data_IF_241527696342
#
_entry.id   IF_241527696342
#
_cell.length_a   1.000
_cell.length_b   1.000
_cell.length_c   1.000
_cell.angle_alpha   90.00
_cell.angle_beta   90.00
_cell.angle_gamma   90.00
#
_symmetry.space_group_name_H-M   'P 1'
#
loop_
_entity.id
_entity.type
_entity.pdbx_description
1 polymer ?
#
# COMPACT_ATOMS: atom_id res chain seq x y z
N UNK A 1 -10.21 10.45 -9.84
CA UNK A 1 -10.65 11.71 -9.57
C UNK A 1 -11.85 12.33 -9.61
N UNK A 2 -12.25 11.78 -11.55
CA UNK A 2 -14.01 11.75 -11.64
C UNK A 2 -15.12 11.00 -11.48
N UNK A 3 -14.52 9.58 -11.05
CA UNK A 3 -15.21 8.73 -10.97
C UNK A 3 -15.35 8.29 -9.34
N UNK A 4 -14.06 8.29 -8.50
CA UNK A 4 -13.41 7.68 -6.94
C UNK A 4 -14.10 9.03 -6.33
N UNK A 5 -13.07 9.97 -6.23
CA UNK A 5 -13.36 10.88 -5.54
C UNK A 5 -14.54 11.29 -5.23
N UNK A 6 -15.64 11.75 -6.18
CA UNK A 6 -17.02 12.17 -5.78
C UNK A 6 -18.11 11.30 -5.03
N UNK A 7 -17.37 9.97 -5.47
CA UNK A 7 -18.26 8.77 -4.69
C UNK A 7 -17.69 8.65 -3.02
N UNK A 8 -16.54 8.81 -2.96
CA UNK A 8 -16.00 9.29 -1.73
C UNK A 8 -16.27 10.14 -1.01
N UNK A 9 -16.57 11.27 -1.56
CA UNK A 9 -17.04 12.74 -0.85
C UNK A 9 -18.35 12.24 -0.31
N UNK A 10 -19.21 12.09 -1.06
CA UNK A 10 -20.89 12.05 -0.77
C UNK A 10 -20.79 10.88 0.24
N UNK A 11 -20.06 10.08 0.14
CA UNK A 11 -20.17 8.64 1.38
C UNK A 11 -19.73 8.95 2.89
N UNK A 12 -18.97 9.96 2.39
CA UNK A 12 -18.55 10.49 4.34
C UNK A 12 -18.76 12.03 3.92
N UNK A 13 -19.92 12.28 3.67
CA UNK A 13 -20.63 13.90 3.97
C UNK A 13 -19.88 15.20 3.92
N UNK A 14 -18.53 15.11 3.17
CA UNK A 14 -17.72 16.10 2.67
C UNK A 14 -18.38 17.61 1.76
N UNK A 15 -18.33 18.27 2.13
CA UNK A 15 -19.04 19.29 0.66
C UNK A 15 -17.56 19.55 0.11
N UNK A 16 -16.24 20.10 1.05
CA UNK A 16 -15.47 20.64 1.07
C UNK A 16 -13.93 19.70 1.21
N UNK A 17 -12.85 18.91 0.57
CA UNK A 17 -11.98 18.76 1.06
C UNK A 17 -10.71 19.05 0.59
N UNK A 18 -9.89 20.01 1.63
CA UNK A 18 -8.79 21.08 1.59
C UNK A 18 -7.42 19.81 2.19
N UNK A 19 -6.53 20.14 1.21
CA UNK A 19 -5.54 19.41 1.35
C UNK A 19 -4.69 20.22 1.16
N UNK A 20 -3.90 21.22 2.17
CA UNK A 20 -2.17 21.94 1.83
C UNK A 20 -1.20 20.85 2.49
N UNK A 21 0.16 21.38 1.31
CA UNK A 21 1.08 20.42 1.50
C UNK A 21 2.07 21.60 1.21
N UNK A 22 3.54 21.25 1.44
CA UNK A 22 4.56 21.78 1.14
C UNK A 22 5.29 20.88 0.36
N UNK A 23 6.62 21.04 -0.70
CA UNK A 23 7.79 20.54 -1.03
C UNK A 23 8.66 19.74 0.24
N UNK A 24 8.89 18.50 -0.17
CA UNK A 24 9.08 18.20 0.78
C UNK A 24 8.39 17.40 2.31
N UNK A 25 7.50 17.76 2.41
CA UNK A 25 6.32 17.77 3.12
C UNK A 25 4.82 17.65 2.74
N UNK A 26 4.96 16.37 1.66
CA UNK A 26 3.73 16.47 0.80
C UNK A 26 2.96 15.56 1.67
N UNK A 27 1.58 15.64 1.64
CA UNK A 27 0.52 14.78 2.65
C UNK A 27 0.59 13.25 1.11
N UNK A 28 0.63 12.50 2.44
CA UNK A 28 0.26 10.77 1.92
C UNK A 28 -0.35 10.58 0.74
N UNK A 29 -1.14 11.40 0.81
CA UNK A 29 -2.88 11.04 -0.29
C UNK A 29 -1.91 11.62 -2.12
N UNK A 30 -0.94 12.65 -1.87
CA UNK A 30 0.07 13.32 -2.91
C UNK A 30 -0.18 12.62 -4.07
N UNK A 31 0.44 11.30 -4.12
CA UNK A 31 0.51 10.35 -5.06
C UNK A 31 -0.83 10.34 -5.79
N UNK A 32 -2.08 9.87 -5.08
CA UNK A 32 -2.97 9.74 -5.56
C UNK A 32 -3.93 10.64 -6.24
N UNK A 33 -3.45 11.88 -5.77
CA UNK A 33 -3.99 13.57 -5.88
C UNK A 33 -3.12 14.15 -7.68
N UNK A 34 -1.79 13.54 -8.62
CA UNK A 34 -1.17 14.31 -9.13
C UNK A 34 -1.19 12.80 -10.20
N UNK A 35 -0.70 13.76 -11.29
CA UNK A 35 -0.11 13.20 -12.42
C UNK A 35 1.21 12.13 -12.22
N UNK A 36 1.52 11.23 -12.75
CA UNK A 36 2.52 10.54 -12.88
C UNK A 36 4.11 11.34 -13.00
N UNK A 37 3.88 12.02 -13.47
CA UNK A 37 4.97 13.24 -13.98
C UNK A 37 5.27 14.18 -12.39
N UNK A 38 4.25 14.29 -11.78
CA UNK A 38 4.54 15.22 -10.52
C UNK A 38 5.23 14.21 -9.78
N UNK A 39 6.82 15.04 -9.48
CA UNK A 39 7.22 14.44 -8.21
C UNK A 39 7.44 15.06 -7.10
N UNK A 40 6.75 16.48 -7.02
CA UNK A 40 6.82 17.04 -5.70
C UNK A 40 5.47 18.22 -5.63
N UNK A 41 4.81 18.86 -4.33
CA UNK A 41 3.96 19.79 -4.09
C UNK A 41 4.35 21.41 -4.83
N UNK A 42 5.89 21.76 -4.89
CA UNK A 42 6.87 22.70 -5.15
C UNK A 42 5.85 24.00 -4.61
N UNK A 43 6.89 24.73 -3.37
CA UNK A 43 6.58 25.37 -2.57
C UNK A 43 5.32 24.22 -1.51
N UNK A 44 4.56 25.77 -1.42
CA UNK A 44 3.29 25.47 -1.07
C UNK A 44 2.45 25.12 -1.97
N UNK A 45 1.60 24.27 -1.96
CA UNK A 45 0.34 23.66 -2.97
C UNK A 45 -0.73 23.16 -2.08
N UNK A 46 -1.86 23.99 -2.15
CA UNK A 46 -3.45 23.47 -1.65
C UNK A 46 -4.07 22.98 -2.59
N UNK A 47 -4.65 21.84 -2.63
CA UNK A 47 -5.56 20.86 -3.41
C UNK A 47 -7.04 21.12 -2.73
N UNK A 48 -8.42 21.96 -3.49
CA UNK A 48 -9.31 21.73 -2.59
C UNK A 48 -10.33 21.32 -3.89
N UNK A 49 -11.32 20.19 -3.03
CA UNK A 49 -12.46 19.50 -3.93
C UNK A 49 -13.15 19.59 -3.13
N UNK A 50 -14.45 20.34 -4.36
CA UNK A 50 -15.50 20.88 -3.91
C UNK A 50 -16.79 20.42 -4.57
N UNK A 51 -17.57 19.46 -3.68
CA UNK A 51 -18.92 18.65 -4.77
C UNK A 51 -19.78 19.93 -4.54
N UNK A 52 -19.83 20.29 -5.89
CA UNK A 52 -21.66 21.32 -6.52
C UNK A 52 -22.78 20.78 -6.22
N UNK A 53 -22.59 19.87 -5.82
CA UNK A 53 -24.16 18.52 -5.35
C UNK A 53 -24.63 19.18 -3.96
N UNK A 54 -23.52 19.48 -2.82
CA UNK A 54 -23.23 19.86 -1.50
C UNK A 54 -24.39 20.95 -1.42
N UNK A 55 -24.63 21.62 -2.46
CA UNK A 55 -24.90 23.21 -2.48
C UNK A 55 -26.50 22.93 -2.48
N UNK A 56 -27.04 21.68 -3.47
CA UNK A 56 -28.34 21.59 -3.87
C UNK A 56 -29.49 20.20 -2.95
N UNK A 57 -29.02 20.30 -2.28
CA UNK A 57 -29.34 18.74 -1.54
C UNK A 57 -29.57 17.59 -1.76
N UNK A 58 -29.39 16.44 -0.89
CA UNK A 58 -29.06 15.48 -1.48
C UNK A 58 -30.11 14.50 -2.29
N UNK A 59 -30.82 15.11 -3.35
CA UNK A 59 -31.93 14.52 -3.95
C UNK A 59 -30.95 14.67 -4.96
N UNK A 60 -30.70 14.70 -5.84
CA UNK A 60 -29.69 15.01 -7.38
C UNK A 60 -29.06 13.61 -7.68
N UNK A 61 -29.68 12.83 -8.39
CA UNK A 61 -28.68 11.62 -8.91
C UNK A 61 -27.06 12.29 -9.25
N UNK A 62 -26.62 11.08 -9.07
CA UNK A 62 -24.75 11.48 -9.66
C UNK A 62 -24.37 11.95 -10.81
N UNK A 63 -24.95 11.69 -11.76
CA UNK A 63 -24.76 12.16 -13.42
C UNK A 63 -25.32 13.73 -13.92
N UNK A 64 -25.26 14.42 -12.48
CA UNK A 64 -25.76 15.81 -13.09
C UNK A 64 -24.91 16.91 -12.42
N UNK A 65 -23.80 16.77 -10.96
CA UNK A 65 -23.14 17.49 -10.77
C UNK A 65 -21.64 17.10 -10.81
N UNK A 66 -20.57 17.73 -10.77
CA UNK A 66 -19.10 17.37 -10.80
C UNK A 66 -18.28 18.02 -9.29
N UNK A 67 -17.57 17.52 -9.13
CA UNK A 67 -16.57 17.98 -7.77
C UNK A 67 -15.63 18.78 -8.97
N UNK A 68 -15.59 20.22 -8.02
CA UNK A 68 -15.03 20.97 -8.72
C UNK A 68 -13.31 20.54 -7.89
N UNK A 69 -12.08 21.38 -9.09
CA UNK A 69 -10.70 20.37 -8.50
C UNK A 69 -9.92 21.92 -8.55
N UNK A 70 -9.13 22.19 -7.57
CA UNK A 70 -8.60 23.27 -7.52
C UNK A 70 -7.47 23.10 -7.29
N UNK A 71 -6.66 23.66 -8.19
CA UNK A 71 -5.05 23.49 -7.27
C UNK A 71 -4.19 25.26 -7.12
N UNK A 72 -4.54 25.26 -5.85
CA UNK A 72 -3.71 26.62 -5.12
C UNK A 72 -2.26 26.96 -5.06
N UNK A 73 -2.06 27.60 -5.78
CA UNK A 73 0.00 27.81 -5.95
C UNK A 73 0.29 26.39 -7.04
N UNK A 74 -0.52 25.51 -7.43
CA UNK A 74 -0.51 24.58 -8.05
C UNK A 74 -0.20 24.72 -9.60
N UNK A 75 -0.22 23.94 -10.31
CA UNK A 75 -0.80 23.72 -11.93
C UNK A 75 -1.55 22.43 -12.26
N UNK A 76 -2.18 22.72 -13.63
CA UNK A 76 -3.16 21.95 -13.82
C UNK A 76 -3.35 21.06 -14.20
N UNK A 77 -2.16 20.36 -14.31
CA UNK A 77 -1.65 19.01 -14.37
C UNK A 77 -2.31 18.27 -15.52
N UNK A 78 -2.31 18.75 -16.75
CA UNK A 78 -3.02 18.89 -18.08
C UNK A 78 -4.11 18.62 -17.82
N UNK A 79 -4.87 19.87 -17.40
CA UNK A 79 -6.26 20.21 -17.06
C UNK A 79 -7.06 19.70 -16.35
N UNK A 80 -6.21 18.35 -15.32
CA UNK A 80 -7.06 17.91 -14.26
C UNK A 80 -7.45 18.67 -12.94
N UNK A 81 -6.48 19.94 -12.73
CA UNK A 81 -7.21 21.20 -11.87
C UNK A 81 -7.52 22.16 -12.53
N UNK A 82 -8.16 23.22 -12.17
CA UNK A 82 -7.95 24.52 -12.23
C UNK A 82 -7.00 25.08 -11.57
N UNK A 83 -5.99 25.57 -11.73
CA UNK A 83 -4.70 26.37 -11.49
C UNK A 83 -5.14 27.58 -10.71
N UNK A 84 -5.22 27.78 -9.88
CA UNK A 84 -5.21 29.43 -8.88
C UNK A 84 -3.70 29.55 -8.22
N UNK A 85 -3.33 30.89 -8.71
CA UNK A 85 -2.31 31.52 -8.03
C UNK A 85 -2.98 33.18 -7.38
N UNK A 86 -1.98 33.07 -6.19
CA UNK A 86 -2.11 34.71 -5.94
C UNK A 86 -1.90 35.47 -6.22
N UNK A 87 -2.21 36.92 -6.59
CA UNK A 87 -1.54 37.60 -8.07
C UNK A 87 -1.28 38.93 -6.77
N UNK A 88 -0.81 39.06 -5.91
CA UNK A 88 0.29 39.48 -4.69
C UNK A 88 1.55 39.49 -5.54
N UNK A 89 1.59 40.72 -6.70
CA UNK A 89 2.68 40.81 -7.14
C UNK A 89 3.46 41.73 -6.56
N UNK A 90 5.21 42.15 -6.83
CA UNK A 90 5.91 42.49 -6.68
C UNK A 90 5.93 43.11 -7.71
N UNK A 91 5.53 43.94 -8.28
CA UNK A 91 5.66 44.73 -9.76
C UNK A 91 7.39 44.53 -9.90
N UNK A 92 7.84 43.61 -10.22
CA UNK A 92 9.47 43.45 -10.54
C UNK A 92 9.83 44.62 -12.06
N UNK A 93 11.21 44.64 -12.22
CA UNK A 93 11.36 45.99 -13.23
C UNK A 93 10.79 45.56 -14.61
N UNK A 94 10.38 46.73 -15.20
CA UNK A 94 9.61 46.59 -16.86
C UNK A 94 10.82 45.94 -17.27
N UNK A 95 10.40 44.69 -17.54
CA UNK A 95 11.85 44.37 -18.95
C UNK A 95 11.40 42.67 -18.67
N UNK A 96 11.71 42.61 -17.59
CA UNK A 96 12.22 41.22 -16.86
C UNK A 96 10.93 40.34 -17.30
N UNK A 97 11.33 38.99 -17.92
CA UNK A 97 9.99 37.83 -17.77
C UNK A 97 9.72 37.15 -16.65
N UNK A 98 8.84 38.10 -16.03
CA UNK A 98 8.07 38.03 -14.68
C UNK A 98 7.27 39.14 -14.56
N UNK A 99 5.62 38.49 -15.75
CA UNK A 99 5.32 38.94 -14.95
C UNK A 99 4.59 38.18 -13.85
N UNK A 100 4.06 39.08 -12.07
CA UNK A 100 3.83 39.12 -11.12
C UNK A 100 4.03 37.67 -11.06
N UNK A 101 5.44 37.22 -10.26
CA UNK A 101 5.41 35.85 -9.56
C UNK A 101 4.36 35.69 -8.42
N UNK A 102 3.60 34.66 -8.26
CA UNK A 102 2.79 34.13 -7.06
C UNK A 102 3.65 34.02 -6.29
N UNK A 103 3.35 34.91 -5.08
CA UNK A 103 3.87 34.10 -3.72
C UNK A 103 3.31 32.97 -3.79
N UNK A 104 4.15 31.67 -3.43
CA UNK A 104 3.76 30.45 -3.06
C UNK A 104 4.56 29.64 -1.67
N UNK A 105 4.70 30.06 -0.87
CA UNK A 105 5.40 29.63 0.25
C UNK A 105 4.80 30.96 1.94
N UNK A 106 4.06 32.34 1.08
CA UNK A 106 3.95 32.41 2.45
C UNK A 106 2.47 32.73 2.66
N UNK A 107 1.74 33.19 3.42
CA UNK A 107 0.43 33.60 3.65
C UNK A 107 -0.54 34.29 2.62
N UNK A 108 -0.20 34.72 1.42
CA UNK A 108 -1.29 35.02 0.11
C UNK A 108 -1.56 33.32 -0.54
N UNK A 109 -1.56 32.34 -0.07
CA UNK A 109 -2.12 30.98 -0.62
C UNK A 109 -3.45 31.04 -0.01
N UNK A 110 -3.24 31.08 1.59
CA UNK A 110 -4.07 31.17 2.51
C UNK A 110 -5.10 32.29 2.17
N UNK A 111 -5.21 33.30 2.03
CA UNK A 111 -5.88 34.75 1.56
C UNK A 111 -7.07 33.82 0.32
N UNK A 112 -6.16 33.18 -0.65
CA UNK A 112 -7.03 32.84 -1.75
C UNK A 112 -7.54 31.47 -1.67
N UNK A 113 -7.37 30.71 -0.55
CA UNK A 113 -8.31 29.83 0.21
C UNK A 113 -9.37 30.18 0.70
N UNK A 114 -9.03 30.99 1.51
CA UNK A 114 -9.89 31.86 2.33
C UNK A 114 -11.43 32.19 1.26
N UNK A 115 -10.94 32.85 0.34
CA UNK A 115 -12.07 33.84 -0.90
C UNK A 115 -12.86 32.38 -1.59
N UNK A 116 -11.68 31.06 -1.57
CA UNK A 116 -12.22 29.70 -2.26
C UNK A 116 -13.33 29.44 -1.82
N UNK A 117 -13.33 29.28 -0.01
CA UNK A 117 -14.17 28.87 0.48
C UNK A 117 -15.05 29.66 0.89
N UNK A 118 -15.22 31.26 0.93
CA UNK A 118 -16.18 31.72 0.69
C UNK A 118 -17.85 32.29 -0.06
N UNK A 119 -16.14 31.73 -1.41
CA UNK A 119 -17.92 31.59 -2.99
C UNK A 119 -18.25 30.69 -2.63
N UNK A 120 -17.80 29.48 -1.76
CA UNK A 120 -18.66 28.55 -2.37
C UNK A 120 -19.71 27.85 -0.99
N UNK A 121 -18.85 28.57 0.25
CA UNK A 121 -19.48 28.10 1.59
C UNK A 121 -19.94 27.01 2.20
N UNK A 122 -18.97 25.97 1.60
CA UNK A 122 -19.37 25.07 2.64
C UNK A 122 -19.99 24.49 3.63
N UNK A 123 -20.55 23.41 4.07
CA UNK A 123 -20.76 23.38 5.58
C UNK A 123 -20.08 21.89 5.96
N UNK A 124 -19.07 21.85 5.14
CA UNK A 124 -18.01 20.61 6.10
C UNK A 124 -16.93 20.87 5.15
N UNK A 125 -16.10 21.36 6.01
CA UNK A 125 -14.67 21.49 5.67
C UNK A 125 -13.62 19.71 5.84
N UNK A 126 -13.76 18.93 4.99
CA UNK A 126 -12.45 17.95 5.80
C UNK A 126 -11.05 18.43 5.71
N UNK A 127 -10.08 17.65 6.51
CA UNK A 127 -8.68 18.26 6.39
C UNK A 127 -8.11 16.84 7.13
N UNK A 128 -6.77 16.58 6.66
CA UNK A 128 -6.41 15.48 6.65
C UNK A 128 -5.56 15.12 7.64
N UNK A 129 -6.41 14.95 8.72
CA UNK A 129 -5.55 14.57 10.31
C UNK A 129 -6.41 13.45 11.34
N UNK A 130 -5.72 12.44 11.33
CA UNK A 130 -5.90 10.98 12.26
C UNK A 130 -4.65 11.10 13.32
N UNK A 131 -5.22 10.38 14.95
CA UNK A 131 -4.60 9.87 15.30
C UNK A 131 -3.80 8.39 14.87
N UNK A 132 -4.66 7.47 14.27
CA UNK A 132 -4.66 6.21 13.94
C UNK A 132 -3.64 6.06 12.62
N UNK A 133 -4.49 6.61 11.41
CA UNK A 133 -4.12 6.59 10.33
C UNK A 133 -3.03 7.31 9.56
N UNK A 134 -1.66 6.84 9.68
CA UNK A 134 -0.76 7.90 9.15
C UNK A 134 -1.11 8.45 7.63
N UNK A 135 -1.53 7.86 6.47
CA UNK A 135 -2.20 7.92 5.57
C UNK A 135 -3.43 8.73 5.36
N UNK A 136 -3.85 9.53 6.61
CA UNK A 136 -5.19 10.05 7.18
C UNK A 136 -4.02 11.32 7.67
N UNK A 137 -3.38 11.74 7.82
CA UNK A 137 -2.46 12.51 8.81
C UNK A 137 -1.25 13.42 8.27
N UNK A 138 -1.44 14.00 6.89
CA UNK A 138 -0.86 15.02 6.34
C UNK A 138 -0.89 16.09 6.61
N UNK A 139 -1.68 16.76 7.51
CA UNK A 139 -1.63 18.39 7.90
C UNK A 139 -1.34 18.50 9.01
N UNK A 140 0.74 19.28 8.89
CA UNK A 140 1.35 19.28 9.35
C UNK A 140 0.47 20.31 10.67
N UNK A 141 1.22 20.68 11.79
CA UNK A 141 0.77 21.41 12.75
C UNK A 141 0.80 23.00 11.98
N UNK A 142 2.27 23.38 11.39
CA UNK A 142 2.42 24.82 10.84
C UNK A 142 1.61 24.95 9.84
N UNK A 143 1.01 24.19 8.75
CA UNK A 143 -0.18 24.44 8.18
C UNK A 143 -1.18 24.19 8.54
N UNK A 144 -2.06 23.85 9.74
CA UNK A 144 -3.29 24.29 10.18
C UNK A 144 -3.45 25.13 10.82
N UNK A 145 -1.80 25.62 11.71
CA UNK A 145 -2.05 26.92 12.24
C UNK A 145 -1.81 28.57 11.20
N UNK A 146 -1.35 28.09 10.07
CA UNK A 146 -1.79 29.33 8.89
C UNK A 146 -2.86 29.92 8.69
N UNK A 147 -3.39 27.95 8.25
CA UNK A 147 -4.87 27.76 7.62
C UNK A 147 -5.87 28.25 8.70
N UNK A 148 -5.78 28.10 10.07
CA UNK A 148 -6.43 28.38 11.01
C UNK A 148 -6.99 30.33 11.17
N UNK A 149 -5.49 30.51 11.18
CA UNK A 149 -5.50 31.87 11.26
C UNK A 149 -6.07 32.64 10.12
N UNK A 150 -5.56 32.21 8.61
CA UNK A 150 -6.67 33.01 7.77
C UNK A 150 -7.79 32.71 7.44
N UNK A 151 -8.62 31.62 7.86
CA UNK A 151 -9.97 31.22 7.84
C UNK A 151 -10.75 32.06 8.72
N UNK A 152 -10.06 31.96 9.92
CA UNK A 152 -10.97 32.55 11.10
C UNK A 152 -12.24 31.95 11.67
N UNK A 153 -12.79 32.48 12.61
CA UNK A 153 -13.42 31.55 13.39
C UNK A 153 -14.87 30.84 12.81
N UNK A 154 -15.47 31.46 11.81
CA UNK A 154 -16.30 30.97 11.03
C UNK A 154 -16.60 29.72 9.79
N UNK A 155 -15.00 30.14 9.84
CA UNK A 155 -14.78 29.11 8.53
C UNK A 155 -13.94 27.58 9.35
N UNK A 156 -13.44 28.21 10.16
CA UNK A 156 -12.70 26.90 11.09
C UNK A 156 -13.23 25.66 12.10
N UNK A 157 -14.42 26.76 12.26
CA UNK A 157 -16.33 25.65 13.10
C UNK A 157 -16.61 24.92 12.21
N UNK A 158 -16.19 24.84 10.92
CA UNK A 158 -16.86 23.96 9.83
C UNK A 158 -15.95 22.71 9.39
N UNK A 159 -14.44 23.25 9.95
CA UNK A 159 -13.45 22.18 9.92
C UNK A 159 -13.90 20.67 10.75
N UNK A 160 -13.25 19.50 10.02
CA UNK A 160 -13.88 18.10 10.41
C UNK A 160 -12.83 17.64 9.89
N UNK A 161 -12.45 16.42 10.77
CA UNK A 161 -10.72 15.57 10.60
C UNK A 161 -11.88 14.26 9.15
N UNK A 162 -10.63 14.39 8.34
CA UNK A 162 -11.06 13.12 6.81
C UNK A 162 -10.10 11.60 7.16
N UNK A 163 -10.76 11.10 8.29
CA UNK A 163 -9.74 9.62 8.61
C UNK A 163 -9.86 9.06 7.30
N UNK A 164 -11.38 8.64 6.85
CA UNK A 164 -11.47 7.27 5.79
C UNK A 164 -11.59 8.04 4.24
N UNK A 165 -11.68 9.38 3.89
CA UNK A 165 -11.64 9.77 2.86
C UNK A 165 -10.18 9.81 2.57
N UNK A 166 -9.30 9.74 3.04
CA UNK A 166 -7.96 10.08 2.17
C UNK A 166 -7.51 8.58 2.27
N UNK A 167 -7.85 7.94 2.95
CA UNK A 167 -7.71 6.34 2.98
C UNK A 167 -8.15 5.12 2.25
N UNK A 168 -9.20 5.80 2.14
CA UNK A 168 -10.06 4.65 0.90
C UNK A 168 -9.59 5.22 -0.78
N UNK A 169 -9.34 6.95 -1.06
CA UNK A 169 -8.90 7.65 -2.04
C UNK A 169 -7.31 6.54 -2.53
N UNK A 170 -6.17 6.59 -1.58
CA UNK A 170 -5.07 5.77 -1.32
C UNK A 170 -5.66 4.03 -2.19
N UNK A 171 -6.51 3.62 -1.01
CA UNK A 171 -6.81 2.10 -1.01
C UNK A 171 -7.38 1.98 -2.71
N UNK A 172 -8.51 2.47 -3.06
CA UNK A 172 -9.29 2.26 -4.24
C UNK A 172 -8.06 1.88 -5.33
N UNK A 173 -8.40 1.10 -6.22
CA UNK A 173 -7.11 0.69 -7.13
C UNK A 173 -8.53 0.82 -8.60
N UNK A 174 -8.13 1.37 -9.96
CA UNK A 174 -8.87 1.28 -10.71
C UNK A 174 -8.78 -0.06 -11.86
N UNK A 175 -9.61 -0.46 -12.47
CA UNK A 175 -9.98 -1.77 -13.06
C UNK A 175 -8.62 -1.61 -14.20
N UNK A 176 -8.52 -0.55 -14.72
CA UNK A 176 -7.31 -0.61 -15.98
C UNK A 176 -5.83 -0.91 -14.94
N UNK A 177 -5.68 -0.59 -13.98
CA UNK A 177 -4.38 -0.84 -12.69
C UNK A 177 -4.06 -2.45 -12.99
N UNK A 178 -5.12 -3.29 -12.95
CA UNK A 178 -4.86 -4.76 -12.69
C UNK A 178 -4.08 -5.38 -13.38
N UNK A 179 -4.18 -5.13 -14.99
CA UNK A 179 -3.73 -6.11 -16.45
C UNK A 179 -1.79 -5.65 -15.72
N UNK A 180 -1.95 -4.43 -15.76
CA UNK A 180 -0.35 -3.84 -15.58
C UNK A 180 0.27 -4.61 -14.31
N UNK A 181 -0.65 -4.66 -13.05
CA UNK A 181 -0.18 -5.44 -11.65
C UNK A 181 -0.14 -6.70 -11.93
N UNK A 182 -0.85 -7.56 -12.53
CA UNK A 182 -0.35 -8.65 -13.04
C UNK A 182 0.69 -9.11 -13.58
N UNK A 183 1.24 -8.16 -14.63
CA UNK A 183 2.75 -8.05 -15.08
C UNK A 183 3.21 -8.22 -14.34
N UNK A 184 3.34 -7.24 -13.11
CA UNK A 184 4.78 -6.33 -12.66
C UNK A 184 4.71 -7.40 -11.03
N UNK A 185 4.05 -8.14 -11.16
CA UNK A 185 3.67 -9.57 -10.20
C UNK A 185 4.49 -11.09 -10.75
N UNK A 186 3.88 -10.94 -12.31
CA UNK A 186 4.77 -12.03 -13.26
C UNK A 186 6.19 -11.77 -13.08
N UNK A 187 6.49 -10.23 -13.39
CA UNK A 187 8.29 -9.98 -13.07
C UNK A 187 9.02 -10.54 -11.53
N UNK A 188 7.96 -10.09 -10.43
CA UNK A 188 8.71 -10.15 -8.90
C UNK A 188 8.47 -11.85 -9.13
N UNK A 189 7.94 -12.93 -9.35
CA UNK A 189 7.84 -14.46 -9.72
C UNK A 189 9.02 -14.98 -10.59
N UNK A 190 9.21 -13.57 -11.76
CA UNK A 190 10.45 -14.72 -12.30
C UNK A 190 11.80 -14.21 -11.83
N UNK A 191 12.27 -13.25 -10.79
CA UNK A 191 12.70 -12.80 -9.90
C UNK A 191 13.17 -13.41 -9.07
N UNK A 192 12.25 -14.25 -8.37
CA UNK A 192 12.70 -15.14 -7.31
C UNK A 192 12.94 -16.56 -8.04
N UNK A 193 11.40 -17.03 -9.07
CA UNK A 193 11.77 -18.42 -9.94
C UNK A 193 13.23 -18.52 -9.70
N UNK A 194 13.94 -17.50 -10.89
CA UNK A 194 15.49 -17.48 -11.10
C UNK A 194 16.49 -17.47 -9.83
N UNK A 195 16.68 -16.30 -8.57
CA UNK A 195 17.07 -16.52 -7.36
C UNK A 195 17.10 -18.02 -6.94
N UNK A 196 15.98 -18.43 -6.79
CA UNK A 196 15.79 -19.93 -5.79
C UNK A 196 16.18 -20.99 -7.10
N UNK A 197 17.29 -20.72 -7.69
CA UNK A 197 17.96 -21.87 -8.94
C UNK A 197 19.00 -22.01 -9.42
N UNK A 198 19.42 -22.99 -9.83
CA UNK A 198 21.38 -23.00 -10.00
C UNK A 198 21.86 -21.99 -10.91
N UNK A 199 20.75 -20.64 -11.27
CA UNK A 199 21.42 -20.38 -12.14
C UNK A 199 22.10 -19.05 -10.95
N UNK A 200 21.63 -18.70 -9.83
CA UNK A 200 21.87 -18.37 -8.63
C UNK A 200 22.88 -18.96 -8.01
N UNK A 201 22.20 -19.55 -7.43
CA UNK A 201 22.39 -20.81 -5.89
C UNK A 201 23.27 -21.72 -6.16
N UNK A 202 24.81 -21.99 -6.06
CA UNK A 202 25.98 -23.33 -6.05
C UNK A 202 25.88 -23.26 -4.53
N UNK A 203 24.93 -24.85 -4.30
CA UNK A 203 24.85 -25.24 -3.19
C UNK A 203 26.20 -25.82 -2.52
N UNK A 204 26.66 -25.52 -0.72
CA UNK A 204 28.14 -24.98 -0.09
C UNK A 204 28.89 -23.99 -1.01
N UNK A 205 28.67 -23.50 -1.41
CA UNK A 205 29.18 -22.00 -1.82
C UNK A 205 28.31 -20.25 -1.84
N UNK A 206 27.24 -20.41 -2.57
CA UNK A 206 26.06 -19.17 -2.25
C UNK A 206 26.40 -18.83 -0.87
N UNK A 207 25.94 -18.02 -0.40
CA UNK A 207 25.48 -17.17 0.89
C UNK A 207 24.06 -16.71 0.78
N UNK A 208 23.18 -16.47 1.54
CA UNK A 208 22.00 -15.82 1.86
C UNK A 208 21.57 -14.35 1.37
N UNK A 209 23.13 -13.80 1.38
CA UNK A 209 23.23 -12.26 0.91
C UNK A 209 23.82 -12.40 -0.23
N UNK A 210 24.30 -12.97 -1.10
CA UNK A 210 24.46 -13.38 -2.13
C UNK A 210 23.77 -13.38 -3.48
N UNK A 211 22.31 -14.36 -2.82
CA UNK A 211 21.06 -14.06 -3.93
C UNK A 211 20.25 -12.70 -3.79
N UNK A 212 20.68 -12.49 -2.22
CA UNK A 212 19.84 -10.62 -1.83
C UNK A 212 20.09 -9.60 -2.91
N UNK A 213 21.94 -9.67 -3.09
CA UNK A 213 21.92 -8.41 -3.58
C UNK A 213 21.88 -9.25 -5.06
N UNK A 214 22.02 -10.42 -6.02
CA UNK A 214 21.61 -10.65 -7.20
C UNK A 214 20.21 -10.40 -7.27
N UNK A 215 19.37 -10.33 -6.40
CA UNK A 215 17.70 -10.26 -6.78
C UNK A 215 17.60 -8.57 -6.82
N UNK A 216 18.47 -7.76 -6.17
CA UNK A 216 18.55 -6.25 -6.33
C UNK A 216 19.41 -5.82 -7.37
N UNK A 217 20.64 -6.31 -7.75
CA UNK A 217 21.13 -6.29 -9.29
C UNK A 217 19.74 -6.24 -10.08
N UNK A 218 19.48 -7.52 -9.98
CA UNK A 218 18.43 -7.42 -11.33
C UNK A 218 17.29 -6.98 -11.44
N UNK A 219 17.01 -6.30 -9.99
CA UNK A 219 15.59 -4.86 -10.35
C UNK A 219 16.51 -3.89 -10.73
N UNK A 220 17.24 -3.28 -10.65
CA UNK A 220 18.29 -2.26 -11.11
C UNK A 220 18.25 -2.71 -12.83
N UNK A 221 18.80 -3.70 -12.95
CA UNK A 221 18.90 -3.94 -14.87
C UNK A 221 17.48 -3.76 -15.46
N UNK A 222 16.23 -4.15 -14.80
CA UNK A 222 14.91 -4.27 -15.60
C UNK A 222 15.07 -2.71 -14.92
N UNK A 223 15.31 -1.32 -14.86
CA UNK A 223 14.83 -0.52 -14.52
C UNK A 223 13.88 0.15 -13.31
N UNK A 224 13.82 -0.90 -12.62
CA UNK A 224 12.18 -0.94 -11.74
C UNK A 224 13.45 -0.65 -10.36
N UNK A 225 12.38 0.03 -9.53
CA UNK A 225 12.25 0.00 -7.96
C UNK A 225 12.10 -1.03 -6.99
N UNK A 226 12.48 -0.59 -5.70
CA UNK A 226 12.05 -1.22 -4.55
C UNK A 226 11.62 -0.69 -3.44
N UNK A 227 10.71 -0.66 -2.70
CA UNK A 227 9.84 -0.42 -1.48
C UNK A 227 10.57 -1.00 -0.27
N UNK A 228 11.57 -1.84 -0.12
CA UNK A 228 12.04 -2.38 0.99
C UNK A 228 13.10 -3.44 0.45
N UNK A 229 14.05 -3.36 1.19
CA UNK A 229 15.70 -4.65 1.40
C UNK A 229 14.66 -5.79 1.07
N UNK A 230 14.94 -6.66 0.43
CA UNK A 230 14.87 -8.54 -0.10
C UNK A 230 15.17 -9.08 1.08
N UNK A 231 14.87 -10.55 1.83
CA UNK A 231 15.50 -10.85 2.30
C UNK A 231 15.55 -12.26 1.62
N UNK A 232 16.74 -12.88 2.66
CA UNK A 232 16.35 -14.75 1.91
C UNK A 232 17.22 -15.57 3.39
N UNK A 233 16.35 -16.27 4.07
CA UNK A 233 16.33 -17.07 4.97
C UNK A 233 16.74 -18.33 4.97
N UNK A 234 17.43 -19.21 5.91
CA UNK A 234 17.88 -21.04 5.43
C UNK A 234 17.29 -21.48 6.46
N UNK A 235 16.00 -22.46 6.88
CA UNK A 235 15.80 -23.29 7.96
C UNK A 235 16.32 -24.61 7.34
N UNK A 236 17.51 -25.12 8.37
CA UNK A 236 17.93 -26.47 7.71
C UNK A 236 17.45 -27.45 9.57
N UNK A 237 17.83 -28.72 9.16
CA UNK A 237 17.52 -29.89 9.64
C UNK A 237 18.52 -30.06 10.91
N UNK A 238 17.93 -30.06 12.32
CA UNK A 238 19.07 -30.41 13.42
C UNK A 238 19.63 -28.97 13.53
N UNK A 239 18.98 -27.84 12.91
CA UNK A 239 20.24 -26.78 13.35
C UNK A 239 18.56 -24.73 13.58
N UNK A 240 18.97 -24.50 14.59
CA UNK A 240 18.70 -23.13 15.14
C UNK A 240 18.57 -22.00 14.11
N UNK A 241 17.48 -21.36 14.21
CA UNK A 241 18.25 -20.11 13.46
C UNK A 241 19.54 -19.44 13.59
N UNK A 242 19.64 -19.14 15.26
CA UNK A 242 20.66 -18.50 16.31
C UNK A 242 22.19 -19.21 15.70
N UNK A 243 21.75 -20.69 15.51
CA UNK A 243 23.30 -21.73 15.15
C UNK A 243 23.24 -21.18 13.85
N UNK A 244 22.42 -20.80 12.71
CA UNK A 244 23.16 -20.86 11.39
C UNK A 244 23.64 -19.20 11.10
N UNK A 245 22.90 -18.30 11.72
CA UNK A 245 23.55 -16.77 11.46
C UNK A 245 22.64 -16.15 10.90
N UNK A 246 23.12 -14.30 10.51
CA UNK A 246 22.53 -13.69 9.49
C UNK A 246 22.69 -13.71 7.74
N UNK A 247 24.18 -14.86 7.61
CA UNK A 247 24.02 -14.84 6.73
C UNK A 247 24.81 -16.25 6.31
N UNK A 248 24.16 -17.43 5.83
CA UNK A 248 24.71 -18.52 5.84
C UNK A 248 24.62 -18.86 4.75
N UNK A 249 25.60 -19.64 4.62
CA UNK A 249 26.57 -20.60 3.34
C UNK A 249 24.85 -21.73 3.24
N UNK A 250 24.50 -21.73 2.03
CA UNK A 250 23.08 -22.46 1.32
C UNK A 250 23.53 -23.96 0.97
N UNK A 251 23.39 -24.63 2.00
CA UNK A 251 23.51 -26.29 2.07
C UNK A 251 22.56 -26.96 0.62
N UNK A 252 22.57 -28.13 0.81
CA UNK A 252 21.77 -29.30 0.27
C UNK A 252 21.13 -30.07 1.16
N UNK A 253 19.38 -30.03 1.17
CA UNK A 253 19.35 -29.90 2.28
C UNK A 253 18.28 -29.22 3.05
N UNK A 254 18.70 -27.73 2.45
CA UNK A 254 18.26 -26.62 3.55
C UNK A 254 16.52 -25.91 2.82
N UNK A 255 15.69 -25.77 3.49
CA UNK A 255 14.73 -25.10 3.31
C UNK A 255 14.87 -23.45 3.31
N UNK A 256 14.39 -22.92 2.24
CA UNK A 256 14.96 -21.41 1.96
C UNK A 256 13.62 -20.55 1.76
N UNK A 257 13.39 -19.66 2.08
CA UNK A 257 12.64 -18.40 2.16
C UNK A 257 12.72 -16.93 1.73
N UNK A 258 12.31 -16.40 0.96
CA UNK A 258 12.94 -15.01 0.77
C UNK A 258 11.83 -14.38 0.67
N UNK A 259 11.74 -12.69 0.80
CA UNK A 259 10.39 -11.63 0.73
C UNK A 259 11.05 -10.59 -0.05
N UNK A 260 10.24 -10.18 -0.93
CA UNK A 260 10.28 -9.65 -2.58
C UNK A 260 9.54 -9.00 -3.22
N UNK A 261 9.56 -7.72 -2.85
CA UNK A 261 8.78 -6.72 -3.88
C UNK A 261 9.69 -5.60 -4.87
N UNK A 262 8.85 -5.56 -5.82
CA UNK A 262 9.23 -4.78 -6.92
C UNK A 262 8.41 -3.58 -6.90
N UNK A 263 8.75 -2.12 -7.29
CA UNK A 263 7.96 -1.17 -7.75
C UNK A 263 8.05 -0.21 -9.07
N UNK A 264 6.96 -0.48 -9.77
CA UNK A 264 7.11 0.33 -11.15
C UNK A 264 5.66 1.09 -11.15
N UNK A 265 5.69 2.69 -11.49
CA UNK A 265 5.15 3.33 -11.65
C UNK A 265 3.94 3.49 -10.78
N UNK A 266 4.45 3.96 -8.94
CA UNK A 266 4.11 3.78 -8.34
C UNK A 266 3.07 2.82 -7.56
N UNK A 267 3.37 1.61 -8.31
CA UNK A 267 2.60 0.37 -8.04
C UNK A 267 3.53 -0.35 -7.02
N UNK A 268 3.63 -1.00 -5.96
CA UNK A 268 4.48 -2.17 -5.24
C UNK A 268 3.56 -3.64 -5.28
N UNK A 269 4.82 -4.42 -5.69
CA UNK A 269 4.15 -6.06 -5.37
C UNK A 269 4.92 -6.59 -3.36
N UNK A 270 4.33 -7.63 -3.51
CA UNK A 270 4.82 -8.12 -1.85
C UNK A 270 4.84 -9.72 -2.75
N UNK A 271 5.84 -10.18 -1.92
CA UNK A 271 5.50 -12.04 -2.12
C UNK A 271 6.77 -12.60 -1.41
N UNK A 272 6.01 -13.32 -0.59
CA UNK A 272 6.93 -14.71 -0.11
C UNK A 272 7.28 -15.85 -0.61
N UNK A 273 8.14 -16.29 -1.03
CA UNK A 273 8.37 -17.58 -1.41
C UNK A 273 9.06 -18.79 -0.77
N UNK A 274 8.34 -20.39 -0.86
CA UNK A 274 9.70 -21.39 -0.25
C UNK A 274 10.51 -21.82 -1.40
N UNK A 275 11.85 -21.92 -1.10
CA UNK A 275 12.83 -22.72 -2.02
C UNK A 275 13.02 -23.95 -1.20
N UNK A 276 13.52 -25.30 -2.60
CA UNK A 276 14.17 -25.97 -1.43
C UNK A 276 15.38 -26.65 -2.32
N UNK A 277 16.36 -26.70 -1.55
CA UNK A 277 17.77 -27.24 -2.32
C UNK A 277 17.69 -28.70 -2.03
N UNK A 278 18.22 -29.14 -2.78
CA UNK A 278 17.42 -30.91 -2.99
C UNK A 278 18.97 -31.29 -2.64
N UNK A 279 19.33 -33.17 -1.92
CA UNK A 279 20.20 -33.67 -2.11
C UNK A 279 20.72 -34.19 -3.29
N UNK A 280 21.69 -35.03 -3.22
CA UNK A 280 22.37 -35.59 -4.09
C UNK A 280 21.43 -37.15 -4.52
N UNK A 281 21.00 -37.33 -4.04
CA UNK A 281 19.85 -38.62 -4.31
C UNK A 281 18.64 -38.03 -4.34
N UNK A 282 18.08 -37.00 -4.13
CA UNK A 282 16.44 -36.29 -3.84
C UNK A 282 16.18 -35.66 -5.43
N UNK A 283 14.79 -36.04 -5.77
CA UNK A 283 14.05 -35.26 -6.63
C UNK A 283 13.47 -34.06 -6.51
N UNK A 284 12.35 -34.54 -5.74
CA UNK A 284 11.53 -34.06 -4.73
C UNK A 284 12.04 -33.50 -3.08
N UNK A 285 11.43 -32.67 -3.02
CA UNK A 285 11.56 -32.67 -1.27
C UNK A 285 10.76 -33.61 -0.54
N UNK A 286 11.29 -34.05 0.94
CA UNK A 286 10.78 -34.95 1.54
C UNK A 286 9.08 -34.17 1.72
N UNK A 287 8.27 -35.40 1.52
CA UNK A 287 6.72 -35.13 1.92
C UNK A 287 6.48 -34.47 3.02
N UNK A 288 6.91 -34.51 3.89
CA UNK A 288 6.58 -33.30 5.33
C UNK A 288 6.79 -32.09 5.28
N UNK A 289 8.03 -31.66 4.14
CA UNK A 289 8.37 -30.21 3.65
C UNK A 289 7.14 -30.08 2.42
N UNK A 290 6.62 -30.65 1.73
CA UNK A 290 5.50 -30.63 0.57
C UNK A 290 4.25 -30.25 1.69
N UNK A 291 4.03 -31.24 2.38
CA UNK A 291 2.72 -30.56 3.69
C UNK A 291 2.58 -29.88 4.42
N UNK A 292 4.18 -29.25 4.69
CA UNK A 292 4.23 -28.05 5.73
C UNK A 292 3.90 -26.91 4.50
N UNK A 293 4.09 -27.01 3.13
CA UNK A 293 3.41 -25.91 2.54
C UNK A 293 1.87 -25.56 2.44
N UNK A 294 2.08 -26.94 1.62
CA UNK A 294 0.11 -27.60 1.63
C UNK A 294 -0.77 -26.52 3.01
N UNK A 295 -0.16 -26.30 3.98
CA UNK A 295 -0.52 -26.52 5.05
C UNK A 295 -0.71 -24.72 5.11
N UNK A 296 0.47 -23.95 4.48
CA UNK A 296 0.47 -22.49 5.00
C UNK A 296 -0.77 -21.81 3.45
N UNK A 297 -0.72 -23.06 2.53
CA UNK A 297 -1.88 -22.76 1.18
C UNK A 297 -2.60 -22.35 1.57
N UNK A 298 -3.58 -23.48 2.59
CA UNK A 298 -4.67 -23.78 3.40
C UNK A 298 -5.26 -22.83 3.97
N UNK A 299 -3.80 -21.67 4.95
CA UNK A 299 -4.35 -20.46 5.61
C UNK A 299 -4.51 -19.74 4.78
N UNK A 300 -4.10 -19.27 3.49
CA UNK A 300 -4.19 -18.71 2.77
C UNK A 300 -5.37 -18.42 1.99
N UNK A 301 -6.09 -19.82 1.72
CA UNK A 301 -7.63 -20.25 1.81
C UNK A 301 -8.79 -19.81 2.62
N UNK A 302 -8.00 -19.59 3.86
CA UNK A 302 -8.98 -19.54 4.50
C UNK A 302 -8.92 -17.61 4.88
N UNK A 303 -7.79 -17.44 4.79
CA UNK A 303 -7.56 -16.01 4.89
C UNK A 303 -8.76 -15.29 3.80
N UNK A 304 -8.60 -15.76 2.46
CA UNK A 304 -9.49 -15.32 1.33
C UNK A 304 -10.70 -15.53 1.47
N UNK A 305 -11.38 -16.44 1.79
CA UNK A 305 -12.55 -17.13 2.50
C UNK A 305 -13.40 -16.38 3.17
N UNK A 306 -12.17 -15.38 3.87
CA UNK A 306 -12.83 -14.78 5.18
C UNK A 306 -12.73 -13.01 4.93
N UNK A 307 -11.90 -12.59 3.92
CA UNK A 307 -11.91 -11.25 2.83
C UNK A 307 -12.76 -10.89 2.54
N UNK A 308 -14.29 -9.79 2.75
CA UNK A 308 -15.09 -9.48 2.20
C UNK A 308 -15.03 -8.16 2.45
N UNK A 309 -15.38 -7.58 1.12
CA UNK A 309 -16.29 -6.06 1.82
C UNK A 309 -17.02 -5.54 3.13
N UNK A 310 -16.56 -4.59 3.62
CA UNK A 310 -17.70 -4.33 4.58
C UNK A 310 -17.11 -5.21 6.07
N UNK A 311 -16.31 -6.13 6.07
CA UNK A 311 -15.58 -6.62 7.14
C UNK A 311 -14.02 -6.06 7.61
N UNK A 312 -14.19 -5.92 8.91
CA UNK A 312 -12.88 -5.32 9.58
C UNK A 312 -11.69 -5.90 9.34
N UNK A 313 -10.69 -5.47 9.05
CA UNK A 313 -9.13 -6.52 9.58
C UNK A 313 -9.17 -7.57 10.86
N UNK A 314 -9.80 -7.01 11.38
CA UNK A 314 -9.44 -7.59 13.10
C UNK A 314 -10.85 -8.32 13.24
N UNK A 315 -11.72 -8.91 12.54
CA UNK A 315 -13.01 -9.42 12.51
C UNK A 315 -12.35 -10.64 11.29
N UNK A 316 -11.69 -10.06 9.96
CA UNK A 316 -10.91 -10.97 9.34
C UNK A 316 -9.76 -12.12 10.09
N UNK A 317 -8.79 -11.48 10.89
CA UNK A 317 -8.13 -12.39 11.65
C UNK A 317 -8.60 -12.73 12.38
N UNK A 318 -9.68 -13.02 13.02
CA UNK A 318 -10.01 -13.35 14.69
C UNK A 318 -10.78 -14.58 13.87
N UNK A 319 -11.63 -14.44 12.60
CA UNK A 319 -12.36 -15.51 12.14
C UNK A 319 -10.91 -16.86 11.18
N UNK A 320 -10.36 -16.35 10.27
CA UNK A 320 -9.37 -17.00 9.84
C UNK A 320 -8.43 -18.08 11.09
N UNK A 321 -7.95 -17.22 12.31
CA UNK A 321 -6.94 -18.60 13.31
C UNK A 321 -8.20 -19.12 13.88
N UNK A 322 -9.18 -18.85 14.03
CA UNK A 322 -10.24 -19.77 14.76
C UNK A 322 -10.75 -20.95 14.13
N UNK A 323 -10.64 -20.84 12.49
CA UNK A 323 -10.78 -21.70 11.42
C UNK A 323 -9.44 -22.87 11.53
N UNK A 324 -8.21 -21.54 11.43
CA UNK A 324 -6.66 -22.49 11.08
C UNK A 324 -6.63 -23.09 12.53
N UNK A 325 -6.95 -23.01 13.33
CA UNK A 325 -7.23 -23.98 14.48
C UNK A 325 -8.23 -24.58 14.76
N UNK A 326 -8.94 -24.86 14.52
CA UNK A 326 -10.01 -26.17 14.05
C UNK A 326 -9.41 -26.98 13.24
N UNK A 327 -8.85 -26.66 12.08
CA UNK A 327 -8.60 -27.30 11.04
C UNK A 327 -7.06 -28.35 11.86
N UNK A 328 -6.73 -27.75 12.98
CA UNK A 328 -5.50 -28.53 13.58
C UNK A 328 -3.88 -27.34 13.12
N UNK A 329 -4.16 -26.10 11.88
CA UNK A 329 -3.16 -25.75 12.00
C UNK A 329 -2.66 -24.59 13.05
N UNK A 330 -1.03 -24.51 12.86
CA UNK A 330 -0.69 -23.64 13.62
C UNK A 330 -0.35 -22.33 12.72
N UNK A 331 -1.17 -21.31 12.97
CA UNK A 331 -1.01 -20.42 11.75
C UNK A 331 -0.54 -18.77 12.50
N UNK A 332 0.04 -18.34 11.92
CA UNK A 332 0.07 -16.30 11.96
C UNK A 332 -0.19 -15.87 10.80
N UNK A 333 -1.10 -14.58 10.96
CA UNK A 333 -1.53 -13.70 9.83
C UNK A 333 -0.92 -12.77 10.08
N UNK A 334 -0.78 -11.71 9.03
CA UNK A 334 -0.41 -10.38 9.06
C UNK A 334 -0.55 -9.78 7.82
N UNK A 335 -1.92 -10.56 7.19
CA UNK A 335 -1.79 -9.75 6.07
C UNK A 335 -1.98 -8.21 5.58
N UNK A 336 -1.93 -7.58 4.75
CA UNK A 336 -1.85 -5.99 4.61
C UNK A 336 -2.44 -5.51 3.33
N UNK A 337 -3.22 -4.81 3.33
CA UNK A 337 -3.48 -3.55 1.72
C UNK A 337 -1.72 -2.99 1.09
N UNK A 338 -2.11 -3.81 -0.25
CA UNK A 338 -0.85 -3.08 -0.98
C UNK A 338 -1.34 -2.32 -2.44
N UNK A 339 -0.60 -1.75 -3.04
CA UNK A 339 -1.09 -0.90 -3.95
C UNK A 339 0.59 0.41 -4.43
N UNK A 340 -0.34 1.51 -3.85
CA UNK A 340 0.97 2.98 -3.81
C UNK A 340 1.76 3.01 -3.25
N UNK A 341 1.47 1.88 -1.89
CA UNK A 341 2.35 2.05 -0.83
C UNK A 341 2.34 0.74 -0.50
N UNK A 342 3.39 -0.16 -0.15
CA UNK A 342 3.96 -1.76 0.01
C UNK A 342 2.99 -1.82 1.29
N UNK A 343 3.14 -1.59 2.75
CA UNK A 343 2.37 -1.86 3.47
C UNK A 343 1.45 -0.32 3.30
N UNK A 344 0.21 -0.51 2.11
CA UNK A 344 -1.03 -0.32 1.86
C UNK A 344 -2.27 0.54 2.99
N UNK A 345 -2.58 1.83 2.22
CA UNK A 345 -3.94 2.51 2.88
C UNK A 345 -5.31 1.00 3.45
N UNK A 346 -5.40 0.71 3.99
CA UNK A 346 -6.73 0.33 5.05
C UNK A 346 -6.71 -1.05 6.00
N UNK A 347 -7.23 -1.58 6.25
CA UNK A 347 -7.15 -2.61 7.20
C UNK A 347 -5.73 -3.57 7.62
N UNK A 348 -5.12 -3.43 8.47
CA UNK A 348 -4.47 -4.37 8.81
C UNK A 348 -5.30 -5.83 9.35
N UNK A 349 -4.73 -7.16 9.16
CA UNK A 349 -4.95 -8.08 9.22
C UNK A 349 -4.18 -9.43 10.02
N UNK A 350 -3.68 -8.74 11.46
CA UNK A 350 -2.95 -9.01 12.38
C UNK A 350 -1.33 -8.33 11.94
N UNK A 351 -0.81 -8.63 13.02
CA UNK A 351 0.84 -8.34 13.12
C UNK A 351 1.57 -9.97 12.65
N UNK A 352 2.81 -10.07 12.41
CA UNK A 352 3.72 -11.07 12.67
C UNK A 352 3.88 -11.34 14.47
N UNK A 353 3.77 -10.28 15.14
CA UNK A 353 4.28 -10.34 16.79
C UNK A 353 3.04 -9.77 17.23
N UNK A 354 1.98 -9.94 16.67
CA UNK A 354 0.52 -9.69 17.53
C UNK A 354 -0.87 -10.20 16.52
N UNK A 355 -1.00 -11.49 17.28
CA UNK A 355 -2.67 -11.83 16.54
C UNK A 355 -3.57 -11.51 17.51
N UNK A 356 -3.81 -10.62 18.51
CA UNK A 356 -5.04 -10.29 19.48
C UNK A 356 -5.67 -9.45 18.07
N UNK A 357 -5.04 -8.82 17.02
CA UNK A 357 -6.13 -7.62 16.49
C UNK A 357 -5.61 -6.47 16.34
N UNK A 358 -5.56 -5.71 15.67
CA UNK A 358 -5.04 -4.35 15.46
C UNK A 358 -5.87 -3.07 15.69
N UNK A 359 -5.61 -2.43 17.38
CA UNK A 359 -6.26 -1.27 17.64
C UNK A 359 -6.48 0.00 16.34
N UNK A 360 -7.61 0.55 16.12
CA UNK A 360 -7.44 1.17 15.24
C UNK A 360 -7.55 0.74 13.37
N UNK A 361 -6.03 0.44 13.18
CA UNK A 361 -5.70 0.10 11.66
C UNK A 361 -6.35 -1.05 11.29
N UNK A 362 -6.54 -2.21 12.60
CA UNK A 362 -7.25 -3.25 12.19
C UNK A 362 -8.87 -3.49 12.23
N UNK A 363 -9.62 -2.27 12.73
CA UNK A 363 -11.02 -1.61 12.65
C UNK A 363 -11.37 -1.13 11.59
N UNK A 364 -10.86 -0.85 10.57
CA UNK A 364 -11.06 -0.33 8.87
C UNK A 364 -11.74 -1.44 8.53
N UNK A 365 -12.27 -0.84 7.38
CA UNK A 365 -13.44 -1.90 6.32
C UNK A 365 -12.46 -2.20 5.40
N UNK A 366 -12.36 -3.15 4.92
CA UNK A 366 -12.12 -4.24 3.31
C UNK A 366 -13.13 -3.19 2.77
N UNK A 367 -12.88 -2.80 1.65
CA UNK A 367 -13.64 -2.15 0.50
C UNK A 367 -13.76 -2.65 -1.10
N UNK A 368 -14.69 -2.69 -1.70
CA UNK A 368 -13.96 -3.53 -2.84
C UNK A 368 -13.46 -2.55 -4.18
N UNK A 369 -12.39 -2.90 -4.93
CA UNK A 369 -11.24 -2.32 -5.46
C UNK A 369 -10.49 -2.34 -4.69
N UNK A 370 -9.84 -3.09 -3.72
CA UNK A 370 -8.89 -2.87 -2.84
C UNK A 370 -7.86 -4.00 -3.18
N UNK A 371 -6.34 -4.10 -3.43
CA UNK A 371 -5.65 -5.33 -3.14
C UNK A 371 -4.83 -5.26 -1.91
N UNK A 372 -4.91 -6.59 -2.00
CA UNK A 372 -3.94 -6.85 -0.45
C UNK A 372 -2.72 -7.83 -0.76
N UNK A 373 -1.99 -8.03 0.12
CA UNK A 373 -1.00 -8.93 0.65
C UNK A 373 -1.73 -10.11 1.26
N UNK A 374 -1.50 -11.30 0.65
CA UNK A 374 -1.82 -12.60 1.94
C UNK A 374 -1.02 -13.07 2.53
N UNK A 375 -0.09 -12.18 3.62
CA UNK A 375 1.01 -12.50 4.17
C UNK A 375 0.82 -13.26 5.15
N UNK A 376 1.53 -14.63 5.56
CA UNK A 376 1.40 -15.68 6.88
C UNK A 376 2.09 -16.32 6.71
N UNK A 377 1.74 -17.19 7.86
CA UNK A 377 2.88 -18.37 8.05
C UNK A 377 2.44 -19.64 8.76
N UNK A 378 2.14 -20.87 8.04
CA UNK A 378 2.10 -21.96 8.78
C UNK A 378 3.41 -22.70 9.36
N UNK A 379 3.27 -23.52 10.82
CA UNK A 379 4.67 -24.08 11.31
C UNK A 379 3.83 -25.78 11.04
N UNK A 380 5.15 -26.38 11.27
CA UNK A 380 4.48 -27.75 10.92
C UNK A 380 5.55 -28.56 11.12
N UNK A 381 5.15 -29.93 12.30
CA UNK A 381 6.46 -30.57 12.83
C UNK A 381 6.84 -31.50 11.34
N UNK A 382 8.04 -31.68 10.78
CA UNK A 382 8.50 -32.32 9.89
C UNK A 382 8.92 -33.90 10.03
N UNK A 383 8.46 -34.58 9.94
CA UNK A 383 8.78 -36.01 10.14
C UNK A 383 9.95 -36.45 9.89
N UNK A 384 10.75 -36.10 8.66
CA UNK A 384 12.15 -36.90 8.08
C UNK A 384 13.27 -35.52 8.43
N UNK A 385 12.51 -34.49 9.58
CA UNK A 385 12.85 -33.56 10.33
C UNK A 385 13.39 -34.11 11.43
N UNK A 386 12.95 -35.23 12.10
CA UNK A 386 12.27 -36.03 13.68
C UNK A 386 11.45 -34.92 14.46
N UNK A 387 10.74 -34.27 13.52
CA UNK A 387 9.49 -33.79 14.34
C UNK A 387 10.17 -32.24 14.60
N UNK A 388 11.03 -31.89 13.74
CA UNK A 388 11.21 -30.56 13.83
C UNK A 388 10.22 -29.57 12.99
N UNK A 389 10.23 -28.25 13.76
CA UNK A 389 9.01 -27.29 13.27
C UNK A 389 10.04 -26.91 12.20
N UNK A 390 9.25 -26.70 11.05
CA UNK A 390 9.18 -25.80 10.06
C UNK A 390 8.51 -24.89 9.59
N UNK A 391 8.82 -23.35 9.16
CA UNK A 391 7.73 -22.59 9.30
C UNK A 391 8.13 -22.34 7.76
N UNK A 392 6.71 -22.94 6.98
CA UNK A 392 6.34 -21.97 5.56
C UNK A 392 5.49 -20.72 5.54
N UNK A 393 6.51 -19.78 5.46
CA UNK A 393 5.60 -18.59 4.66
C UNK A 393 5.61 -18.00 3.78
N UNK A 394 4.64 -17.73 3.53
CA UNK A 394 3.84 -17.39 2.12
C UNK A 394 3.32 -16.07 2.10
N UNK A 395 3.53 -15.70 0.35
CA UNK A 395 2.96 -14.18 0.71
C UNK A 395 2.67 -13.97 -0.96
N UNK A 396 1.26 -13.38 -1.61
CA UNK A 396 0.79 -13.25 -2.36
C UNK A 396 -0.18 -11.92 -2.95
N UNK A 397 -0.02 -11.31 -3.57
CA UNK A 397 -1.12 -10.09 -3.93
C UNK A 397 -2.55 -10.90 -4.52
N UNK A 398 -3.23 -10.26 -4.10
CA UNK A 398 -5.07 -10.60 -4.68
C UNK A 398 -5.28 -9.33 -4.54
N UNK A 399 -6.64 -9.41 -5.39
CA UNK A 399 -7.41 -8.56 -6.31
C UNK A 399 -8.88 -8.11 -5.25
N UNK A 400 -9.44 -7.79 -4.94
CA UNK A 400 -11.04 -7.80 -5.04
C UNK A 400 -11.37 -7.05 -5.91
N UNK A 401 -12.38 -7.83 -6.41
CA UNK A 401 -13.07 -6.76 -7.51
C UNK A 401 -14.23 -5.95 -7.30
N UNK A 402 -14.90 -5.34 -7.75
CA UNK A 402 -16.01 -4.04 -7.38
C UNK A 402 -17.27 -5.25 -7.43
N UNK A 403 -17.55 -6.72 -7.80
CA UNK A 403 -18.45 -7.20 -7.20
C UNK A 403 -17.97 -7.72 -5.70
N UNK A 404 -17.00 -7.70 -5.34
CA UNK A 404 -16.34 -7.93 -3.92
C UNK A 404 -15.70 -9.09 -3.99
N UNK A 405 -15.63 -9.85 -5.11
CA UNK A 405 -15.08 -11.53 -5.46
C UNK A 405 -13.36 -11.39 -5.07
N UNK A 406 -12.44 -12.01 -4.41
CA UNK A 406 -11.01 -12.05 -4.36
C UNK A 406 -10.36 -12.91 -5.24
N UNK A 407 -9.68 -12.43 -5.98
CA UNK A 407 -8.67 -13.21 -7.00
C UNK A 407 -7.38 -12.60 -7.15
N UNK A 408 -6.50 -14.27 -6.57
CA UNK A 408 -5.26 -13.49 -7.01
C UNK A 408 -4.62 -12.81 -7.91
N UNK A 409 -3.54 -11.86 -8.38
CA UNK A 409 -3.53 -10.78 -8.89
C UNK A 409 -2.66 -11.82 -9.59
N UNK A 410 -1.91 -12.69 -9.98
CA UNK A 410 -1.79 -13.52 -10.88
C UNK A 410 -1.44 -15.43 -10.65
N UNK A 411 -1.11 -15.63 -9.14
CA UNK A 411 -1.18 -17.03 -8.68
C UNK A 411 -0.34 -17.26 -7.59
N UNK A 412 -0.70 -18.07 -6.78
CA UNK A 412 -0.12 -18.33 -5.77
C UNK A 412 1.13 -19.77 -5.74
N UNK A 413 2.13 -19.85 -5.05
CA UNK A 413 3.15 -20.62 -4.82
C UNK A 413 2.18 -22.01 -3.92
N UNK A 414 2.25 -23.01 -5.01
CA UNK A 414 2.26 -24.41 -4.73
C UNK A 414 3.01 -25.59 -4.26
N UNK A 415 4.58 -25.46 -5.06
CA UNK A 415 5.41 -25.86 -4.90
C UNK A 415 6.84 -25.25 -4.60
N UNK A 416 7.55 -25.61 -4.09
CA UNK A 416 9.19 -25.35 -3.63
C UNK A 416 9.79 -25.20 -5.01
N UNK A 417 9.90 -23.93 -4.88
CA UNK A 417 11.45 -23.83 -6.08
C UNK A 417 12.62 -24.68 -5.89
N UNK A 418 12.58 -25.20 -6.86
CA UNK A 418 14.20 -26.01 -6.50
C UNK A 418 15.90 -26.25 -7.13
N UNK A 419 16.54 -25.68 -5.77
CA UNK A 419 17.69 -25.94 -6.36
C UNK A 419 18.16 -26.86 -6.49
N UNK A 420 19.42 -27.63 -7.19
CA UNK A 420 20.00 -28.94 -8.18
C UNK A 420 20.86 -29.09 -7.82
#
# INVERSE_FOLDING_TARGET
MTTVLPLLMRKHGVDMWVVPMREYNEDPVFSSLVSPTTFAARRRTIYVFYDQCAARGASTTPTSCTVERIALGGTSQGGVYQAVRSTTAAAGPAGTRGAAQAELWGDAQWQVLRKTIETRNPRVIAVNTSRVFAFSDGLSSGEDEGMRAALGSKWTSRIRRAEALPLEMIATRLPGENAFYETLTQLAWTVIETAFSNVVITPGITRTDDVVWWMRQRVNDLGLGTWFHPSVEVQRRGATEAQLGDNPIIQRGDVLHCDFGITALRLNTDTQHMGYVLREDEREPPAGLVQALRNSNRVQDIVIGELRPGRTGNEVLRSSLARAKAEGLSATVYSHPIGVNGHGAGPLIGLWDYQDGVPGRGDARVIPNMWFSIELQATSPVAEWGGQLVRSAQEEDVMIGADGVVRWALRRQTAFHLVR
#
